data_IF_429503707352
#
_entry.id   IF_429503707352
#
_cell.length_a   1.000
_cell.length_b   1.000
_cell.length_c   1.000
_cell.angle_alpha   90.00
_cell.angle_beta   90.00
_cell.angle_gamma   90.00
#
_symmetry.space_group_name_H-M   'P 1'
#
loop_
_entity.id
_entity.type
_entity.pdbx_description
1 polymer ?
#
# COMPACT_ATOMS: atom_id res chain seq x y z
N UNK A 1 -31.37 38.77 -27.78
CA UNK A 1 -32.25 37.49 -26.47
C UNK A 1 -31.22 37.38 -25.67
N UNK A 2 -31.58 38.50 -24.37
CA UNK A 2 -30.72 38.50 -23.23
C UNK A 2 -31.16 37.85 -22.28
N UNK A 3 -30.44 36.46 -21.82
CA UNK A 3 -30.79 35.85 -20.98
C UNK A 3 -30.44 36.32 -18.98
N UNK A 4 -31.62 36.41 -18.73
CA UNK A 4 -31.98 36.74 -17.13
C UNK A 4 -31.16 35.60 -16.34
N UNK A 5 -29.73 35.17 -16.09
CA UNK A 5 -29.65 35.26 -14.77
C UNK A 5 -30.78 34.98 -13.43
N UNK A 6 -31.10 34.57 -13.27
CA UNK A 6 -31.84 34.12 -11.85
C UNK A 6 -31.40 34.35 -10.23
N UNK A 7 -31.30 35.51 -9.50
CA UNK A 7 -30.33 35.19 -8.70
C UNK A 7 -31.44 34.19 -7.70
N UNK A 8 -30.41 33.64 -6.87
CA UNK A 8 -30.60 32.80 -5.87
C UNK A 8 -31.52 32.98 -5.07
N UNK A 9 -32.67 32.78 -4.23
CA UNK A 9 -33.79 33.15 -3.42
C UNK A 9 -32.79 32.90 -2.06
N UNK A 10 -33.54 33.63 -1.05
CA UNK A 10 -33.20 33.26 0.28
C UNK A 10 -33.70 31.86 1.04
N UNK A 11 -34.48 31.72 0.21
CA UNK A 11 -34.52 30.12 0.15
C UNK A 11 -33.20 28.90 -0.19
N UNK A 12 -33.22 29.03 -1.25
CA UNK A 12 -32.07 28.48 -1.86
C UNK A 12 -30.52 28.47 -0.51
N UNK A 13 -30.71 29.75 -0.57
CA UNK A 13 -29.22 29.96 0.65
C UNK A 13 -29.63 28.93 2.34
N UNK A 14 -30.60 28.60 2.48
CA UNK A 14 -30.88 28.11 3.73
C UNK A 14 -31.02 26.54 3.60
N UNK A 15 -31.24 26.18 2.68
CA UNK A 15 -30.96 24.48 1.82
C UNK A 15 -29.61 24.33 1.87
N UNK A 16 -28.67 25.13 1.08
CA UNK A 16 -27.67 24.83 1.32
C UNK A 16 -27.04 25.41 2.39
N UNK A 17 -27.21 25.42 3.38
CA UNK A 17 -26.66 25.80 4.85
C UNK A 17 -26.97 24.61 5.72
N UNK A 18 -28.49 23.99 5.97
CA UNK A 18 -28.40 22.56 6.08
C UNK A 18 -27.62 21.77 5.69
N UNK A 19 -27.55 21.01 4.02
CA UNK A 19 -26.92 20.17 3.80
C UNK A 19 -25.50 20.55 3.94
N UNK A 20 -24.58 21.59 4.29
CA UNK A 20 -23.26 22.08 5.18
C UNK A 20 -23.17 21.21 6.31
N UNK A 21 -24.19 21.77 6.83
CA UNK A 21 -24.32 21.00 8.75
C UNK A 21 -24.47 19.85 8.90
N UNK A 22 -25.63 19.30 7.90
CA UNK A 22 -25.29 17.70 7.36
C UNK A 22 -24.59 17.15 7.46
N UNK A 23 -23.68 17.07 6.44
CA UNK A 23 -22.25 16.79 5.98
C UNK A 23 -21.42 17.25 6.97
N UNK A 24 -20.78 18.13 7.48
CA UNK A 24 -20.00 18.41 8.68
C UNK A 24 -20.54 17.41 9.89
N UNK A 25 -21.90 16.78 10.51
CA UNK A 25 -21.92 16.40 11.52
C UNK A 25 -21.56 14.44 10.96
N UNK A 26 -21.99 14.22 9.66
CA UNK A 26 -21.32 13.41 9.23
C UNK A 26 -20.38 12.96 9.58
N UNK A 27 -19.79 13.78 8.93
CA UNK A 27 -17.72 13.94 9.08
C UNK A 27 -17.23 13.93 10.29
N UNK A 28 -18.42 14.29 11.61
CA UNK A 28 -17.52 14.33 12.80
C UNK A 28 -17.73 12.36 13.80
N UNK A 29 -19.19 12.28 13.10
CA UNK A 29 -19.41 11.11 13.44
C UNK A 29 -18.49 9.61 13.59
N UNK A 30 -17.83 9.69 11.54
CA UNK A 30 -16.97 8.80 11.65
C UNK A 30 -15.67 8.53 12.41
N UNK A 31 -15.31 10.09 13.32
CA UNK A 31 -14.28 9.96 14.23
C UNK A 31 -13.96 9.40 15.75
N UNK A 32 -15.09 8.59 16.14
CA UNK A 32 -15.63 8.53 16.91
C UNK A 32 -15.59 6.71 17.40
N UNK A 33 -14.34 6.52 16.01
CA UNK A 33 -14.61 4.72 16.71
C UNK A 33 -13.22 4.74 17.96
N UNK A 34 -13.67 3.75 18.56
CA UNK A 34 -12.96 3.82 20.23
C UNK A 34 -11.34 3.81 20.20
N UNK A 35 -10.93 5.09 20.75
CA UNK A 35 -9.30 4.85 21.16
C UNK A 35 -8.50 3.91 21.68
N UNK A 36 -8.66 2.48 20.69
CA UNK A 36 -8.03 1.77 21.79
C UNK A 36 -6.71 1.71 22.07
N UNK A 37 -6.25 1.99 23.45
CA UNK A 37 -5.41 2.44 24.28
C UNK A 37 -3.86 1.83 23.63
N UNK A 38 -2.90 3.12 22.86
CA UNK A 38 -1.88 2.27 22.65
C UNK A 38 -1.02 2.04 23.83
N UNK A 39 -1.24 0.85 23.76
CA UNK A 39 0.06 0.29 24.94
C UNK A 39 1.88 0.48 24.38
N UNK A 40 1.67 1.68 25.21
CA UNK A 40 3.61 1.83 24.60
C UNK A 40 4.43 0.45 25.26
N UNK A 41 4.97 0.12 24.28
CA UNK A 41 5.91 -1.04 24.49
C UNK A 41 7.34 -0.92 24.44
N UNK A 42 7.98 -1.07 25.39
CA UNK A 42 9.35 -0.98 25.76
C UNK A 42 10.54 -1.26 24.59
N UNK A 43 11.69 -0.79 24.75
CA UNK A 43 12.53 -0.38 23.83
C UNK A 43 13.65 -1.71 23.42
N UNK A 44 13.88 -1.23 22.04
CA UNK A 44 14.59 -2.04 21.35
C UNK A 44 14.52 -3.57 21.27
N UNK A 45 13.95 -4.11 20.55
CA UNK A 45 14.39 -5.51 20.07
C UNK A 45 12.93 -5.83 18.40
N UNK A 46 13.73 -6.69 18.06
CA UNK A 46 12.85 -7.25 16.34
C UNK A 46 11.55 -7.33 16.77
N UNK A 47 11.00 -6.63 16.10
CA UNK A 47 9.35 -6.47 16.21
C UNK A 47 8.82 -7.78 16.74
N UNK A 48 7.77 -7.88 17.88
CA UNK A 48 7.47 -8.98 17.75
C UNK A 48 6.55 -9.86 16.95
N UNK A 49 5.79 -8.63 16.29
CA UNK A 49 5.16 -9.14 14.94
C UNK A 49 5.57 -9.85 13.91
N UNK A 50 6.98 -9.92 13.70
CA UNK A 50 8.05 -10.71 12.27
C UNK A 50 8.62 -11.74 13.38
N UNK A 51 8.54 -12.21 14.43
CA UNK A 51 8.96 -13.53 15.21
C UNK A 51 8.30 -15.08 14.71
N UNK A 52 8.84 -15.59 14.03
CA UNK A 52 8.56 -16.88 12.99
C UNK A 52 8.52 -16.89 11.63
N UNK A 53 8.44 -15.42 11.15
CA UNK A 53 8.74 -15.38 9.73
C UNK A 53 9.55 -15.53 8.96
N UNK A 54 9.76 -15.88 7.70
CA UNK A 54 11.01 -16.60 7.11
C UNK A 54 11.79 -15.07 6.64
N UNK A 55 12.59 -15.43 7.20
CA UNK A 55 13.75 -14.58 6.89
C UNK A 55 14.91 -14.96 5.80
N UNK A 56 15.91 -14.34 4.92
CA UNK A 56 16.62 -14.84 4.00
C UNK A 56 16.70 -16.43 4.07
N UNK A 57 17.63 -16.49 5.10
CA UNK A 57 17.95 -18.16 5.17
C UNK A 57 16.91 -19.16 5.34
N UNK A 58 15.55 -18.73 5.38
CA UNK A 58 14.49 -19.01 5.63
C UNK A 58 13.84 -19.58 4.41
N UNK A 59 13.66 -18.43 3.29
CA UNK A 59 13.24 -18.67 2.08
C UNK A 59 14.50 -19.49 0.85
N UNK A 60 15.71 -19.13 1.04
CA UNK A 60 16.27 -20.35 0.76
C UNK A 60 16.00 -22.00 1.31
N UNK A 61 16.18 -22.01 2.63
CA UNK A 61 15.86 -23.62 3.02
C UNK A 61 14.22 -24.44 2.65
N UNK A 62 13.44 -23.25 1.77
CA UNK A 62 12.34 -23.67 1.03
C UNK A 62 12.21 -23.86 -1.01
N UNK A 63 13.76 -23.73 -0.81
CA UNK A 63 14.08 -23.53 -2.44
C UNK A 63 13.77 -21.92 -3.46
N UNK A 64 13.23 -21.48 -2.35
CA UNK A 64 13.35 -19.94 -2.59
C UNK A 64 13.70 -19.41 -2.62
N UNK A 65 15.19 -18.88 -3.61
CA UNK A 65 16.26 -17.53 -3.28
C UNK A 65 15.57 -16.23 -3.94
N UNK A 66 15.75 -15.04 -2.85
CA UNK A 66 15.36 -13.58 -3.68
C UNK A 66 16.65 -13.30 -3.26
N UNK A 67 16.39 -11.46 -4.03
CA UNK A 67 17.49 -11.15 -4.12
C UNK A 67 17.72 -9.54 -3.22
N UNK A 68 16.83 -9.80 -1.77
CA UNK A 68 17.15 -9.62 -0.76
C UNK A 68 18.42 -9.44 0.35
N UNK A 69 18.98 -9.20 0.86
CA UNK A 69 19.74 -8.97 1.72
C UNK A 69 19.34 -9.27 3.47
N UNK A 70 18.52 -8.44 3.56
CA UNK A 70 17.92 -8.15 4.45
C UNK A 70 17.29 -8.95 4.76
N UNK A 71 17.21 -9.49 6.42
CA UNK A 71 16.12 -10.39 7.37
C UNK A 71 15.16 -9.55 7.12
N UNK A 72 14.98 -8.29 7.34
CA UNK A 72 13.67 -7.96 8.33
C UNK A 72 12.68 -7.54 6.76
N UNK A 73 13.44 -6.97 5.77
CA UNK A 73 12.02 -7.53 4.43
C UNK A 73 12.02 -8.83 4.23
N UNK A 74 13.13 -9.40 4.42
CA UNK A 74 12.40 -10.77 3.60
C UNK A 74 11.70 -11.43 5.07
N UNK A 75 11.46 -10.99 5.83
CA UNK A 75 10.01 -10.78 6.86
C UNK A 75 9.34 -10.65 6.91
N UNK A 76 9.09 -9.11 6.12
CA UNK A 76 8.26 -8.57 5.84
C UNK A 76 7.44 -8.88 4.57
N UNK A 77 8.31 -9.64 3.50
CA UNK A 77 7.56 -10.17 2.22
C UNK A 77 6.90 -11.43 2.77
N UNK A 78 6.84 -12.17 3.73
CA UNK A 78 6.32 -13.38 4.00
C UNK A 78 4.94 -12.71 5.09
N UNK A 79 5.23 -12.22 5.74
CA UNK A 79 4.00 -11.69 6.18
C UNK A 79 3.15 -11.37 5.21
N UNK A 80 3.54 -9.87 3.99
CA UNK A 80 2.91 -9.79 3.36
C UNK A 80 1.81 -10.59 2.49
N UNK A 81 2.78 -11.74 1.95
CA UNK A 81 1.98 -13.11 1.47
C UNK A 81 1.14 -13.73 2.42
N UNK A 82 1.17 -13.79 3.50
CA UNK A 82 0.25 -14.92 4.02
C UNK A 82 -1.27 -13.14 4.57
N UNK A 83 -0.86 -11.94 4.26
CA UNK A 83 -1.90 -10.78 4.36
C UNK A 83 -2.97 -11.15 3.59
N UNK A 84 -2.19 -10.99 2.04
CA UNK A 84 -2.57 -11.50 0.86
C UNK A 84 -3.33 -13.04 0.88
N UNK A 85 -3.09 -13.86 0.86
CA UNK A 85 -3.63 -15.12 0.99
C UNK A 85 -4.49 -15.06 1.59
N UNK A 86 -4.78 -14.97 2.77
CA UNK A 86 -5.68 -14.28 3.98
C UNK A 86 -6.66 -13.46 3.95
N UNK A 87 -6.41 -12.63 2.88
CA UNK A 87 -7.21 -11.08 3.03
C UNK A 87 -7.58 -10.52 3.85
N UNK A 88 -6.17 -10.28 4.87
CA UNK A 88 -6.21 -9.94 6.12
C UNK A 88 -5.10 -9.11 6.52
N UNK A 89 -5.53 -7.95 7.32
CA UNK A 89 -4.85 -6.65 7.69
C UNK A 89 -4.33 -5.66 6.21
N UNK A 90 -3.30 -4.82 6.27
CA UNK A 90 -3.20 -4.38 4.78
C UNK A 90 -1.78 -4.66 4.17
N UNK A 91 -1.53 -5.52 3.39
CA UNK A 91 -0.80 -6.01 2.76
C UNK A 91 -0.10 -5.31 1.88
N UNK A 92 -0.65 -3.79 1.65
CA UNK A 92 0.14 -2.71 0.66
C UNK A 92 1.13 -2.38 1.70
N UNK A 93 0.49 -1.45 2.69
CA UNK A 93 1.50 -1.21 3.83
C UNK A 93 2.31 -2.14 4.03
N UNK A 94 1.90 -3.60 4.71
CA UNK A 94 3.45 -4.29 4.58
C UNK A 94 4.22 -4.19 3.68
N UNK A 95 4.05 -4.39 1.78
CA UNK A 95 4.98 -4.66 0.71
C UNK A 95 5.89 -2.72 0.85
N UNK A 96 4.79 -1.79 1.61
CA UNK A 96 5.48 -0.45 1.65
C UNK A 96 6.89 -0.60 2.28
N UNK A 97 6.73 -0.97 3.65
CA UNK A 97 7.63 -1.15 4.69
C UNK A 97 8.42 -2.08 4.03
N UNK A 98 8.46 -3.17 3.39
CA UNK A 98 9.40 -4.01 2.75
C UNK A 98 10.65 -3.38 2.62
N UNK A 99 10.06 -2.27 1.15
CA UNK A 99 10.43 -1.53 -0.04
C UNK A 99 11.51 -0.72 0.82
N UNK A 100 10.77 -0.31 2.12
CA UNK A 100 11.56 0.75 2.69
C UNK A 100 12.81 0.56 3.29
N UNK A 101 12.77 -0.77 4.19
CA UNK A 101 13.53 -1.69 4.37
C UNK A 101 14.66 -2.39 3.73
N UNK A 102 14.59 -2.51 2.00
CA UNK A 102 15.58 -2.62 1.26
C UNK A 102 15.00 -2.08 -0.53
N UNK A 103 15.57 -0.86 -0.44
CA UNK A 103 14.90 -0.30 -1.61
C UNK A 103 15.04 -0.64 -2.96
N UNK A 104 16.26 -1.34 -3.07
CA UNK A 104 16.59 -2.14 -4.18
C UNK A 104 16.32 -3.43 -4.56
N UNK A 105 14.88 -3.54 -3.53
CA UNK A 105 14.25 -4.84 -4.00
C UNK A 105 12.89 -4.82 -4.46
N UNK A 106 13.21 -5.52 -6.13
CA UNK A 106 11.60 -5.70 -6.96
C UNK A 106 10.34 -5.89 -6.42
N UNK A 107 10.61 -7.46 -5.21
CA UNK A 107 9.45 -7.74 -5.14
C UNK A 107 8.70 -7.01 -4.53
N UNK A 108 8.41 -6.12 -3.66
CA UNK A 108 7.48 -5.14 -2.88
C UNK A 108 7.20 -4.25 -3.41
N UNK A 109 7.57 -3.88 -4.59
CA UNK A 109 6.88 -2.94 -5.60
C UNK A 109 6.32 -3.77 -6.51
N UNK A 110 6.12 -4.93 -7.02
CA UNK A 110 5.42 -5.49 -7.62
C UNK A 110 4.36 -6.03 -6.92
N UNK A 111 4.40 -6.09 -5.36
CA UNK A 111 3.18 -6.37 -5.07
C UNK A 111 2.64 -5.56 -4.51
N UNK A 112 3.10 -3.58 -4.31
CA UNK A 112 2.11 -2.83 -4.21
C UNK A 112 1.40 -3.22 -6.02
N UNK A 113 2.24 -2.94 -6.95
CA UNK A 113 1.74 -3.34 -8.32
C UNK A 113 0.33 -3.54 -8.59
N UNK A 114 0.25 -4.62 -8.19
CA UNK A 114 -0.56 -6.00 -8.48
C UNK A 114 -2.00 -5.70 -7.39
N UNK A 115 -1.60 -4.85 -6.32
CA UNK A 115 -3.00 -4.88 -5.71
C UNK A 115 -3.77 -3.85 -5.75
N UNK A 116 -3.27 -2.46 -6.96
CA UNK A 116 -3.80 -1.44 -7.04
C UNK A 116 -4.06 -2.28 -8.63
N UNK A 117 -3.76 -3.05 -9.58
CA UNK A 117 -4.57 -3.37 -10.51
C UNK A 117 -6.17 -4.45 -10.33
N UNK A 118 -5.71 -5.51 -8.97
CA UNK A 118 -6.57 -5.88 -8.00
C UNK A 118 -7.76 -5.49 -7.69
N UNK A 119 -7.41 -4.53 -7.50
CA UNK A 119 -8.68 -3.28 -6.70
C UNK A 119 -9.10 -2.34 -7.89
N UNK A 120 -8.75 -2.77 -8.84
CA UNK A 120 -9.06 -1.55 -10.10
C UNK A 120 -10.54 -1.04 -9.89
N UNK A 121 -10.34 0.30 -10.25
CA UNK A 121 -10.85 1.16 -11.42
C UNK A 121 -9.44 1.88 -11.57
N UNK A 122 -8.65 1.37 -11.16
CA UNK A 122 -7.02 2.30 -11.32
C UNK A 122 -6.81 2.03 -12.70
N UNK A 123 -6.98 2.99 -13.56
CA UNK A 123 -5.83 2.85 -14.99
C UNK A 123 -4.22 3.29 -14.86
N UNK A 124 -3.56 3.03 -16.59
CA UNK A 124 -2.30 3.28 -16.55
C UNK A 124 -1.87 5.22 -15.96
N UNK A 125 -2.91 5.93 -15.78
CA UNK A 125 -2.59 7.54 -15.45
C UNK A 125 -2.39 7.02 -13.96
N UNK A 126 -3.13 6.22 -13.11
CA UNK A 126 -2.65 5.99 -11.76
C UNK A 126 -0.75 6.58 -11.13
N UNK A 127 -1.31 7.89 -9.90
CA UNK A 127 0.41 8.66 -10.18
C UNK A 127 0.77 7.05 -9.18
N UNK A 128 0.29 6.44 -8.15
CA UNK A 128 0.96 5.25 -7.21
C UNK A 128 1.24 4.10 -8.10
N UNK A 129 0.41 3.89 -8.82
CA UNK A 129 0.94 2.98 -10.07
C UNK A 129 2.19 3.31 -10.78
N UNK A 130 2.41 4.60 -11.42
CA UNK A 130 3.93 4.82 -12.07
C UNK A 130 4.89 4.88 -11.29
N UNK A 131 4.31 5.53 -9.94
CA UNK A 131 5.63 5.84 -9.01
C UNK A 131 5.89 4.34 -8.77
N UNK A 132 5.48 3.41 -8.55
CA UNK A 132 5.80 2.20 -8.11
C UNK A 132 6.70 1.39 -9.42
N UNK A 133 6.35 1.46 -10.29
CA UNK A 133 6.73 1.03 -11.53
C UNK A 133 7.93 1.28 -11.95
N UNK A 134 7.93 2.97 -11.64
CA UNK A 134 9.46 3.91 -11.35
C UNK A 134 10.32 3.54 -10.72
N UNK A 135 10.12 3.03 -9.19
CA UNK A 135 10.93 2.69 -8.25
C UNK A 135 11.16 0.98 -8.66
N UNK A 136 10.31 0.36 -9.12
CA UNK A 136 10.83 -1.17 -9.17
C UNK A 136 12.17 -1.13 -10.55
N UNK A 137 11.41 -0.14 -11.41
CA UNK A 137 12.78 -0.34 -12.51
C UNK A 137 13.58 -0.12 -11.98
N UNK A 138 14.19 1.39 -11.08
CA UNK A 138 15.26 1.64 -10.20
C UNK A 138 15.87 0.67 -9.51
N UNK A 139 15.25 0.06 -8.81
CA UNK A 139 15.54 -1.35 -8.11
C UNK A 139 16.45 -2.43 -9.12
N UNK A 140 15.62 -2.60 -9.66
CA UNK A 140 16.16 -3.68 -10.70
C UNK A 140 17.57 -3.57 -11.44
N UNK A 141 17.72 -2.00 -11.36
CA UNK A 141 18.89 -1.57 -12.11
C UNK A 141 20.14 -1.79 -10.70
N UNK A 142 19.87 -1.40 -9.59
CA UNK A 142 20.56 -0.88 -8.17
C UNK A 142 21.33 -2.52 -8.04
N UNK A 143 20.92 -4.15 -8.61
CA UNK A 143 21.35 -4.98 -7.70
C UNK A 143 20.66 -6.01 -8.84
N UNK A 144 21.81 -6.98 -9.09
CA UNK A 144 21.01 -8.61 -9.37
C UNK A 144 19.77 -8.97 -8.89
N UNK A 145 18.76 -9.82 -9.79
CA UNK A 145 17.92 -10.19 -8.84
C UNK A 145 17.92 -11.32 -9.79
N UNK A 146 17.01 -12.43 -8.91
CA UNK A 146 16.52 -13.25 -9.27
C UNK A 146 15.82 -13.70 -10.94
N UNK A 147 15.97 -14.67 -11.77
CA UNK A 147 15.33 -14.44 -13.36
C UNK A 147 13.51 -14.70 -12.52
N UNK A 148 13.11 -14.93 -11.55
CA UNK A 148 11.71 -14.90 -11.22
C UNK A 148 11.62 -13.96 -11.01
N UNK A 149 12.07 -12.75 -10.52
CA UNK A 149 12.11 -11.44 -10.02
C UNK A 149 11.79 -10.46 -10.34
N UNK A 150 12.70 -10.53 -12.04
CA UNK A 150 12.46 -9.63 -12.44
C UNK A 150 11.70 -10.76 -13.93
N UNK A 151 11.46 -11.67 -14.22
CA UNK A 151 9.97 -12.12 -15.01
C UNK A 151 8.49 -11.44 -14.14
N UNK A 152 8.51 -11.71 -12.94
CA UNK A 152 7.42 -11.09 -12.10
C UNK A 152 7.07 -9.51 -12.65
N UNK A 153 7.90 -8.56 -12.56
CA UNK A 153 8.15 -7.46 -12.91
C UNK A 153 7.99 -7.29 -14.48
N UNK A 154 8.32 -7.38 -15.12
CA UNK A 154 7.86 -7.37 -16.77
C UNK A 154 6.49 -8.21 -16.94
N UNK A 155 5.92 -8.86 -16.18
CA UNK A 155 4.37 -9.68 -16.17
C UNK A 155 3.59 -8.46 -16.04
N UNK A 156 4.01 -8.18 -14.98
CA UNK A 156 3.08 -6.78 -13.87
C UNK A 156 3.15 -5.59 -15.09
N UNK A 157 4.45 -4.93 -15.51
CA UNK A 157 4.22 -3.84 -16.52
C UNK A 157 3.57 -4.13 -17.62
N UNK A 158 3.52 -5.61 -18.15
CA UNK A 158 2.85 -5.30 -19.44
C UNK A 158 0.98 -5.64 -19.15
N UNK A 159 0.70 -4.87 -17.97
CA UNK A 159 -0.86 -5.40 -17.25
C UNK A 159 -1.86 -3.99 -17.84
#
# INVERSE_FOLDING_TARGET
>A
SQSRLAMPTKRDAEEAKRRGEENAAKKTKMHNGEATEVKQLHPGGESDELQGRRDVKGWASCGFIISTTSNEAARMLDLSIEQVIGWFGDPYQTAASSSEADPCWVIPYCIMIWLKYLGASAGEDDPVLIENLAKAEKALSEREHSEREVLLFHCLKEL
#
